data_IF_542583438078
#
_entry.id   IF_542583438078
#
_cell.length_a   1.000
_cell.length_b   1.000
_cell.length_c   1.000
_cell.angle_alpha   90.00
_cell.angle_beta   90.00
_cell.angle_gamma   90.00
#
_symmetry.space_group_name_H-M   'P 1'
#
loop_
_entity.id
_entity.type
_entity.pdbx_description
1 polymer ?
#
# COMPACT_ATOMS: atom_id res chain seq x y z
N UNK A 1 -16.25 -12.04 -12.43
CA UNK A 1 -15.24 -11.63 -12.98
C UNK A 1 -14.05 -11.24 -12.59
N UNK A 2 -13.22 -11.64 -13.34
CA UNK A 2 -11.64 -10.99 -12.98
C UNK A 2 -11.97 -9.56 -13.02
N UNK A 3 -11.41 -8.17 -12.59
CA UNK A 3 -11.61 -7.10 -12.69
C UNK A 3 -10.13 -6.88 -12.63
N UNK A 4 -8.77 -5.90 -13.03
CA UNK A 4 -7.70 -5.33 -13.02
C UNK A 4 -8.06 -3.27 -12.61
N UNK A 5 -7.53 -3.25 -11.47
CA UNK A 5 -7.04 -1.99 -11.09
C UNK A 5 -5.68 -1.41 -10.76
N UNK A 6 -5.64 0.05 -10.59
CA UNK A 6 -3.94 0.42 -9.95
C UNK A 6 -4.68 0.86 -8.81
N UNK A 7 -3.89 0.65 -8.01
CA UNK A 7 -4.13 0.34 -6.39
C UNK A 7 -3.22 2.30 -6.21
N UNK A 8 -4.02 3.36 -5.43
CA UNK A 8 -3.67 4.53 -5.38
C UNK A 8 -4.09 5.15 -3.67
N UNK A 9 -4.87 4.19 -3.37
CA UNK A 9 -4.73 4.13 -2.09
C UNK A 9 -4.88 2.90 -1.40
N UNK A 10 -4.27 2.95 -0.04
CA UNK A 10 -3.75 1.54 0.81
C UNK A 10 -3.75 2.26 2.50
N UNK A 11 -5.01 2.99 2.90
CA UNK A 11 -4.88 3.86 4.07
C UNK A 11 -5.20 3.19 5.35
N UNK A 12 -4.74 3.65 6.24
CA UNK A 12 -5.70 3.39 7.53
C UNK A 12 -7.00 3.18 7.76
N UNK A 13 -7.54 2.11 8.36
CA UNK A 13 -9.03 2.04 8.56
C UNK A 13 -9.38 1.10 9.90
N UNK A 14 -9.96 1.53 10.55
CA UNK A 14 -10.54 1.01 12.19
C UNK A 14 -10.15 -0.89 11.67
N UNK A 15 -9.32 -1.31 12.71
CA UNK A 15 -9.05 -2.79 12.17
C UNK A 15 -8.32 -3.06 10.98
N UNK A 16 -8.05 -2.34 9.93
CA UNK A 16 -7.31 -2.55 9.08
C UNK A 16 -6.91 -1.62 7.78
N UNK A 17 -6.79 -2.00 6.70
CA UNK A 17 -6.64 -0.81 5.55
C UNK A 17 -7.83 -1.02 4.55
N UNK A 18 -7.82 0.78 3.88
CA UNK A 18 -9.02 0.95 2.86
C UNK A 18 -8.01 0.75 1.17
N UNK A 19 -8.20 -0.19 1.04
CA UNK A 19 -7.52 -0.34 -0.39
C UNK A 19 -8.90 0.32 -1.59
N UNK A 20 -8.19 0.85 -2.30
CA UNK A 20 -8.48 1.80 -3.49
C UNK A 20 -7.97 1.91 -4.58
N UNK A 21 -8.16 1.90 -5.95
CA UNK A 21 -7.95 2.46 -6.96
C UNK A 21 -8.65 2.50 -8.01
N UNK A 22 -8.41 3.37 -9.31
CA UNK A 22 -8.76 2.62 -10.71
C UNK A 22 -8.94 1.84 -11.54
N UNK A 23 -10.22 1.25 -12.27
CA UNK A 23 -10.27 0.23 -12.97
C UNK A 23 -9.36 0.69 -14.11
N UNK A 24 -8.87 -0.35 -14.86
CA UNK A 24 -8.06 -0.75 -16.21
C UNK A 24 -8.53 -1.76 -17.06
N UNK A 25 -8.34 -1.53 -18.27
CA UNK A 25 -8.30 -2.64 -19.25
C UNK A 25 -6.54 -3.25 -19.91
N UNK A 26 -6.78 -4.17 -19.96
CA UNK A 26 -4.93 -4.41 -19.84
C UNK A 26 -5.10 -5.42 -21.00
N UNK A 27 -4.44 -5.20 -22.20
CA UNK A 27 -4.19 -5.62 -23.30
C UNK A 27 -2.78 -6.76 -23.60
N UNK A 28 -2.83 -7.43 -24.68
CA UNK A 28 -2.02 -8.60 -24.59
C UNK A 28 -0.44 -8.65 -24.36
N UNK A 29 -0.45 -6.87 -24.36
CA UNK A 29 1.12 -6.40 -24.93
C UNK A 29 1.38 -6.02 -23.42
N UNK A 30 0.90 -6.07 -22.06
CA UNK A 30 1.07 -5.68 -20.80
C UNK A 30 0.22 -4.07 -21.30
N UNK A 31 0.20 -3.50 -21.91
CA UNK A 31 -0.56 -2.12 -22.08
C UNK A 31 -2.13 -1.76 -21.77
N UNK A 32 -2.17 -0.64 -20.40
CA UNK A 32 -3.17 -0.73 -19.83
C UNK A 32 -3.95 0.66 -19.70
N UNK A 33 -5.31 0.89 -19.86
CA UNK A 33 -6.15 2.11 -20.06
C UNK A 33 -7.10 2.06 -18.94
N UNK A 34 -7.51 3.58 -18.90
CA UNK A 34 -8.28 3.75 -17.86
C UNK A 34 -9.74 3.27 -17.87
N UNK A 35 -10.52 2.99 -17.37
CA UNK A 35 -11.72 2.62 -17.73
C UNK A 35 -12.71 3.92 -17.31
N UNK A 36 -13.18 4.53 -17.73
CA UNK A 36 -14.21 5.91 -17.65
C UNK A 36 -15.77 5.66 -17.53
N UNK A 37 -16.32 6.29 -16.83
CA UNK A 37 -17.94 6.49 -16.70
C UNK A 37 -18.08 7.58 -17.98
N UNK A 38 -19.21 6.86 -18.22
CA UNK A 38 -19.73 8.41 -19.91
C UNK A 38 -19.35 9.75 -19.49
N UNK A 39 -19.44 9.97 -18.15
CA UNK A 39 -18.86 11.87 -17.72
C UNK A 39 -17.24 12.03 -18.12
N UNK A 40 -16.54 10.77 -18.61
CA UNK A 40 -15.15 10.75 -18.75
C UNK A 40 -14.11 10.75 -17.84
N UNK A 41 -15.19 10.56 -15.92
CA UNK A 41 -13.98 10.24 -15.13
C UNK A 41 -13.45 9.01 -14.90
N UNK A 42 -12.62 8.59 -14.39
CA UNK A 42 -12.29 7.28 -13.78
C UNK A 42 -13.04 6.17 -12.99
N UNK A 43 -13.18 5.03 -13.80
CA UNK A 43 -13.86 4.14 -12.85
C UNK A 43 -13.28 3.68 -11.42
N UNK A 44 -13.62 4.12 -10.19
CA UNK A 44 -12.52 3.59 -8.99
C UNK A 44 -13.60 2.65 -8.57
N UNK A 45 -12.51 1.49 -8.17
CA UNK A 45 -13.41 0.06 -7.10
C UNK A 45 -12.58 0.20 -6.11
N UNK A 46 -13.29 0.18 -4.79
CA UNK A 46 -12.77 -0.20 -3.55
C UNK A 46 -13.21 -1.75 -3.50
N UNK A 47 -12.28 -2.50 -2.87
CA UNK A 47 -12.14 -3.95 -2.53
C UNK A 47 -12.96 -3.87 -0.62
N UNK A 48 -13.54 -4.46 -0.35
CA UNK A 48 -13.84 -4.58 1.11
C UNK A 48 -14.46 -6.45 1.09
N UNK A 49 -13.61 -6.61 2.94
CA UNK A 49 -13.76 -7.88 3.45
C UNK A 49 -14.89 -8.38 3.52
N UNK A 50 -15.84 -9.30 3.26
CA UNK A 50 -16.95 -9.83 4.07
C UNK A 50 -16.93 -10.27 5.32
N UNK A 51 -16.11 -10.41 5.71
CA UNK A 51 -14.99 -10.84 7.04
C UNK A 51 -15.01 -10.08 8.40
N UNK A 52 -15.18 -8.45 7.84
CA UNK A 52 -14.86 -7.56 8.66
C UNK A 52 -15.53 -6.82 8.95
N UNK A 53 -15.98 -6.22 10.13
CA UNK A 53 -17.03 -4.98 10.67
C UNK A 53 -17.46 -3.89 9.62
N UNK A 54 -16.12 -3.10 9.05
CA UNK A 54 -16.07 -2.30 8.74
C UNK A 54 -16.06 -2.61 7.39
N UNK A 55 -15.51 -3.28 6.94
CA UNK A 55 -15.29 -4.00 5.45
C UNK A 55 -13.64 -3.61 5.06
N UNK A 56 -13.08 -3.57 5.88
CA UNK A 56 -11.48 -3.26 6.19
C UNK A 56 -10.88 -4.32 5.76
N UNK A 57 -9.47 -4.52 5.28
CA UNK A 57 -8.52 -5.14 4.20
C UNK A 57 -7.76 -5.53 4.94
N UNK A 58 -7.58 -6.92 5.60
CA UNK A 58 -6.48 -7.65 6.88
C UNK A 58 -5.00 -6.83 6.73
N UNK A 59 -4.33 -6.21 7.66
CA UNK A 59 -3.17 -5.44 7.18
C UNK A 59 -2.10 -6.67 6.08
N UNK A 60 -2.27 -7.65 6.73
CA UNK A 60 -1.35 -8.70 5.93
C UNK A 60 -2.09 -9.16 4.54
N UNK A 61 -2.94 -8.96 4.46
CA UNK A 61 -3.58 -8.75 2.77
C UNK A 61 -2.67 -7.77 1.73
N UNK A 62 -3.89 -6.81 2.64
CA UNK A 62 -3.37 -5.43 2.20
C UNK A 62 -1.43 -4.81 1.75
N UNK A 63 -1.04 -5.07 3.14
CA UNK A 63 0.64 -5.20 2.42
C UNK A 63 1.32 -5.77 1.31
N UNK A 64 0.27 -6.77 0.76
CA UNK A 64 1.10 -6.87 -0.91
C UNK A 64 0.38 -6.65 -2.26
N UNK A 65 -0.90 -5.40 -1.47
CA UNK A 65 -1.06 -4.51 -2.64
C UNK A 65 -0.57 -3.05 -2.64
N UNK A 66 0.99 -2.57 -2.67
CA UNK A 66 1.66 -1.63 -2.53
C UNK A 66 0.84 -0.60 -3.50
N UNK A 67 1.10 0.72 -3.21
CA UNK A 67 0.72 1.90 -3.70
C UNK A 67 1.27 1.79 -5.26
N UNK A 68 0.46 1.98 -6.59
CA UNK A 68 1.16 1.98 -7.99
C UNK A 68 0.99 0.46 -8.43
N UNK A 69 0.84 -0.53 -7.83
CA UNK A 69 0.68 -2.12 -7.97
C UNK A 69 -1.04 -1.89 -9.17
N UNK A 70 -0.65 -2.55 -10.07
CA UNK A 70 -1.13 -3.16 -10.66
C UNK A 70 -2.20 -4.66 -10.08
N UNK A 71 -3.43 -4.91 -9.91
CA UNK A 71 -4.18 -5.33 -9.01
C UNK A 71 -5.23 -6.22 -10.04
N UNK A 72 -5.25 -7.29 -9.55
CA UNK A 72 -5.99 -8.26 -9.88
C UNK A 72 -7.15 -8.71 -8.52
N UNK A 73 -8.40 -8.64 -9.10
CA UNK A 73 -9.55 -9.16 -8.20
C UNK A 73 -10.05 -9.67 -9.04
N UNK A 74 -10.52 -11.11 -7.85
CA UNK A 74 -11.26 -12.55 -8.64
C UNK A 74 -12.76 -11.94 -8.19
N UNK A 75 -13.59 -13.15 -8.71
CA UNK A 75 -15.17 -13.15 -8.34
C UNK A 75 -15.89 -11.89 -7.97
N UNK A 76 -15.43 -10.85 -8.54
CA UNK A 76 -15.87 -9.36 -8.35
C UNK A 76 -17.21 -9.04 -8.32
N UNK A 77 -17.79 -8.73 -7.47
CA UNK A 77 -19.78 -8.16 -7.24
C UNK A 77 -19.97 -6.82 -6.60
N UNK A 78 -20.51 -6.44 -7.10
CA UNK A 78 -20.53 -4.83 -6.51
C UNK A 78 -21.90 -4.37 -5.48
N UNK A 79 -21.28 -4.03 -4.56
CA UNK A 79 -21.65 -4.38 -2.93
C UNK A 79 -21.94 -2.94 -2.55
N UNK A 80 -22.67 -2.06 -3.14
CA UNK A 80 -22.55 -0.71 -2.88
C UNK A 80 -22.71 -0.72 -1.34
N UNK A 81 -22.48 0.22 -0.64
CA UNK A 81 -22.44 0.92 1.04
C UNK A 81 -22.78 2.43 0.95
N UNK A 82 -24.04 2.88 1.20
CA UNK A 82 -24.38 3.87 1.57
C UNK A 82 -23.98 4.79 0.45
N UNK A 83 -22.91 5.85 1.15
CA UNK A 83 -21.63 6.94 0.34
C UNK A 83 -20.97 6.40 -0.03
N UNK A 84 -20.98 5.28 -0.39
CA UNK A 84 -19.78 4.18 -1.41
C UNK A 84 -19.96 3.61 -2.14
N UNK A 85 -20.40 4.14 -3.42
CA UNK A 85 -20.69 3.40 -4.38
C UNK A 85 -20.03 2.55 -5.11
N UNK A 86 -18.24 2.69 -5.04
CA UNK A 86 -17.18 1.74 -5.71
C UNK A 86 -17.49 0.66 -4.86
N UNK A 87 -17.66 0.53 -3.62
CA UNK A 87 -17.66 -1.00 -2.82
C UNK A 87 -17.62 -1.84 -3.88
N UNK A 88 -16.66 -3.12 -3.76
CA UNK A 88 -16.94 -4.15 -4.84
C UNK A 88 -16.63 -5.65 -2.98
N UNK A 89 -17.03 -6.76 -3.66
CA UNK A 89 -16.93 -7.82 -2.41
C UNK A 89 -16.11 -8.95 -3.90
N UNK A 90 -15.30 -9.67 -3.10
CA UNK A 90 -13.54 -10.14 -4.15
C UNK A 90 -13.64 -11.27 -3.80
N UNK A 91 -13.11 -12.21 -4.45
CA UNK A 91 -12.87 -13.45 -4.48
C UNK A 91 -11.26 -13.43 -3.62
N UNK A 92 -10.54 -12.99 -4.40
CA UNK A 92 -9.04 -12.76 -4.00
C UNK A 92 -8.35 -11.97 -4.29
N UNK A 93 -7.38 -10.90 -3.74
CA UNK A 93 -6.79 -9.49 -4.28
C UNK A 93 -4.87 -9.73 -4.61
N UNK A 94 -4.73 -9.64 -5.02
CA UNK A 94 -3.03 -9.99 -5.35
C UNK A 94 -2.59 -8.59 -6.58
N UNK A 95 -1.31 -8.08 -5.88
CA UNK A 95 -0.29 -7.42 -7.32
C UNK A 95 0.01 -8.62 -8.27
N UNK A 96 0.14 -8.27 -9.81
CA UNK A 96 0.35 -8.35 -10.61
C UNK A 96 1.56 -7.85 -11.28
N UNK A 97 1.53 -6.66 -11.08
CA UNK A 97 2.92 -6.27 -11.25
C UNK A 97 2.35 -4.53 -10.94
N UNK A 98 3.40 -3.55 -11.72
CA UNK A 98 3.03 -1.68 -11.27
C UNK A 98 3.13 -1.52 -12.52
N UNK A 99 2.97 0.18 -11.80
CA UNK A 99 2.99 1.36 -13.23
C UNK A 99 4.34 2.47 -12.34
N UNK A 100 4.84 3.01 -13.36
CA UNK A 100 5.23 4.19 -12.89
C UNK A 100 4.71 5.44 -12.20
N UNK A 101 5.28 5.74 -11.19
CA UNK A 101 5.16 6.84 -10.64
C UNK A 101 5.47 8.52 -11.26
N UNK A 102 5.07 8.48 -12.09
CA UNK A 102 5.11 10.06 -13.46
C UNK A 102 3.93 10.66 -13.39
N UNK A 103 4.42 11.99 -13.98
CA UNK A 103 3.26 12.88 -14.14
C UNK A 103 2.27 12.06 -15.19
N UNK A 104 2.88 11.60 -16.23
CA UNK A 104 1.69 11.21 -17.55
C UNK A 104 0.78 10.27 -16.83
N UNK A 105 1.24 9.03 -16.25
CA UNK A 105 0.15 8.12 -14.97
C UNK A 105 -0.58 8.68 -14.33
N UNK A 106 -0.15 10.06 -13.98
CA UNK A 106 -1.03 10.46 -12.69
C UNK A 106 -1.98 11.35 -13.38
N UNK A 107 -1.77 12.12 -13.97
CA UNK A 107 -2.45 12.64 -15.10
C UNK A 107 -3.69 11.87 -15.85
N UNK A 108 -3.74 10.72 -16.57
CA UNK A 108 -4.33 9.66 -16.95
C UNK A 108 -5.32 9.17 -16.03
N UNK A 109 -4.46 8.79 -14.39
CA UNK A 109 -5.13 8.48 -13.22
C UNK A 109 -6.18 9.73 -12.77
N UNK A 110 -6.17 10.93 -12.57
CA UNK A 110 -6.60 11.72 -12.22
C UNK A 110 -7.90 12.39 -12.59
N UNK A 111 -8.89 12.31 -11.65
CA UNK A 111 -10.45 13.03 -11.99
C UNK A 111 -10.76 14.13 -12.63
N UNK A 112 -11.63 14.34 -13.66
CA UNK A 112 -12.29 15.88 -14.11
C UNK A 112 -12.20 16.36 -13.11
N UNK A 113 -11.73 18.01 -13.36
CA UNK A 113 -11.98 18.96 -12.24
C UNK A 113 -13.44 19.40 -12.01
N UNK A 114 -13.90 18.91 -10.64
CA UNK A 114 -14.97 19.79 -10.03
C UNK A 114 -14.91 21.06 -9.62
N UNK A 115 -15.97 21.21 -9.42
CA UNK A 115 -16.32 22.41 -8.39
C UNK A 115 -15.81 23.01 -7.18
N UNK A 116 -16.36 21.49 -6.71
CA UNK A 116 -15.58 21.41 -4.92
C UNK A 116 -15.80 19.66 -4.54
N UNK A 117 -14.92 19.67 -3.62
CA UNK A 117 -14.79 18.28 -3.60
C UNK A 117 -15.63 17.24 -2.48
N UNK A 118 -16.07 16.29 -3.22
CA UNK A 118 -17.24 15.32 -2.62
C UNK A 118 -18.50 16.65 -2.33
N UNK A 119 -19.11 17.33 -3.02
CA UNK A 119 -19.74 18.03 -2.84
C UNK A 119 -19.84 19.16 -1.56
N UNK A 120 -18.62 19.85 -1.57
CA UNK A 120 -19.10 20.76 -0.36
C UNK A 120 -16.77 20.91 -0.51
N UNK A 121 -17.51 22.47 0.17
CA UNK A 121 -15.75 22.98 0.67
C UNK A 121 -15.27 23.09 2.57
N UNK A 122 -16.39 21.92 2.69
CA UNK A 122 -16.07 21.95 4.47
C UNK A 122 -14.82 20.98 4.24
N UNK A 123 -14.62 20.60 5.53
CA UNK A 123 -13.69 19.45 6.10
C UNK A 123 -14.56 17.35 6.16
N UNK A 124 -15.82 18.04 6.44
CA UNK A 124 -16.58 16.78 6.33
C UNK A 124 -18.29 17.59 5.58
N UNK A 125 -19.04 16.34 4.92
CA UNK A 125 -20.47 16.71 5.05
C UNK A 125 -21.00 15.76 5.32
N UNK A 126 -22.31 16.43 5.74
CA UNK A 126 -23.39 15.63 6.77
C UNK A 126 -23.96 14.40 5.40
N UNK A 127 -24.72 13.20 6.46
CA UNK A 127 -25.10 12.51 5.70
C UNK A 127 -26.34 13.17 4.68
N UNK A 128 -26.96 13.67 5.19
CA UNK A 128 -28.09 14.49 4.53
C UNK A 128 -27.72 15.30 3.08
N UNK A 129 -26.42 15.56 3.26
CA UNK A 129 -26.30 16.75 1.97
C UNK A 129 -25.72 15.49 0.80
N UNK A 130 -25.20 14.19 1.43
CA UNK A 130 -24.84 13.51 0.65
C UNK A 130 -25.00 12.23 0.05
N UNK A 131 -27.07 12.19 0.58
CA UNK A 131 -27.25 11.17 0.10
C UNK A 131 -27.74 11.52 -1.34
N UNK A 132 -27.14 11.89 -2.16
CA UNK A 132 -27.13 12.34 -3.48
C UNK A 132 -25.99 11.66 -4.17
N UNK A 133 -24.69 11.62 -3.96
CA UNK A 133 -23.54 11.72 -3.42
C UNK A 133 -23.29 10.10 -4.57
N UNK A 134 -22.68 9.92 -5.73
CA UNK A 134 -22.44 9.62 -6.59
C UNK A 134 -20.59 8.52 -6.67
N UNK A 135 -19.90 9.31 -5.87
CA UNK A 135 -18.93 9.18 -5.63
C UNK A 135 -18.31 9.19 -4.47
N UNK A 136 -17.20 8.58 -3.74
CA UNK A 136 -16.73 8.47 -2.33
C UNK A 136 -14.89 8.59 -2.73
N UNK A 137 -14.74 8.83 -3.76
CA UNK A 137 -13.18 8.09 -3.76
C UNK A 137 -12.90 9.17 -4.82
N UNK A 138 -12.06 10.59 -5.34
CA UNK A 138 -11.46 11.07 -6.45
C UNK A 138 -9.36 10.94 -6.15
N UNK A 139 -9.22 11.38 -7.57
CA UNK A 139 -7.91 12.07 -7.55
C UNK A 139 -7.43 13.17 -7.86
N UNK A 140 -6.98 14.15 -7.41
CA UNK A 140 -6.65 15.37 -7.70
C UNK A 140 -5.27 15.51 -7.78
N UNK A 141 -4.75 16.80 -8.23
CA UNK A 141 -3.61 17.08 -8.31
C UNK A 141 -4.21 18.93 -7.98
N UNK A 142 -3.34 19.02 -6.78
CA UNK A 142 -3.55 20.51 -5.95
C UNK A 142 -2.59 21.43 -6.86
N UNK A 143 -2.97 22.77 -6.84
CA UNK A 143 -2.81 23.79 -7.15
C UNK A 143 -1.52 24.30 -6.50
N UNK A 144 -1.52 23.58 -4.92
CA UNK A 144 -0.39 24.28 -3.78
C UNK A 144 -1.09 23.97 -2.77
N UNK A 145 0.19 23.61 -1.62
CA UNK A 145 -0.41 22.94 -0.87
C UNK A 145 0.97 22.81 0.25
N UNK A 146 0.33 23.01 1.45
CA UNK A 146 1.61 22.64 3.07
C UNK A 146 1.47 22.15 4.07
N UNK A 147 2.02 21.23 4.67
CA UNK A 147 1.73 20.45 5.58
C UNK A 147 1.48 20.73 6.93
N UNK A 148 0.67 20.25 8.35
CA UNK A 148 0.40 20.96 9.34
C UNK A 148 0.31 19.68 9.85
N UNK A 149 1.54 19.52 11.30
CA UNK A 149 1.56 18.52 11.74
C UNK A 149 0.49 18.80 13.00
N UNK A 150 -0.86 18.00 13.91
CA UNK A 150 -1.18 18.25 15.48
C UNK A 150 -0.16 17.17 16.43
N UNK A 151 0.30 17.78 16.91
CA UNK A 151 1.01 16.99 18.13
C UNK A 151 0.28 16.56 19.47
N UNK A 152 -1.40 17.04 19.38
CA UNK A 152 -2.05 16.50 20.74
C UNK A 152 -2.67 15.36 20.39
N UNK A 153 -2.47 14.63 19.52
CA UNK A 153 -3.18 12.96 19.11
C UNK A 153 -1.86 12.34 19.88
N UNK A 154 -2.08 11.51 20.14
CA UNK A 154 -1.74 10.11 20.93
C UNK A 154 -0.48 9.47 19.57
N UNK A 155 -0.96 9.80 18.57
CA UNK A 155 0.10 9.72 17.36
C UNK A 155 0.23 10.69 17.01
N UNK A 156 1.25 11.42 16.22
CA UNK A 156 1.87 12.42 15.26
C UNK A 156 0.29 12.52 14.19
N UNK A 157 -0.13 13.47 14.05
CA UNK A 157 -1.65 13.23 12.41
C UNK A 157 -0.78 14.46 11.59
N UNK A 158 -0.56 14.04 10.12
CA UNK A 158 -0.76 15.11 9.17
C UNK A 158 -1.64 15.37 8.83
N UNK A 159 -1.90 16.68 8.60
CA UNK A 159 -3.06 17.55 8.01
C UNK A 159 -1.94 17.77 6.52
N UNK A 160 -2.69 18.20 5.49
CA UNK A 160 -2.51 19.00 4.33
C UNK A 160 -3.57 19.74 4.03
N UNK A 161 -3.21 21.25 4.11
CA UNK A 161 -3.27 22.62 3.56
C UNK A 161 -3.17 22.61 2.17
N UNK A 162 -4.33 22.30 1.27
CA UNK A 162 -4.37 22.57 0.12
C UNK A 162 -5.30 23.44 -0.83
N UNK A 163 -4.68 24.14 -1.87
CA UNK A 163 -5.85 24.43 -2.87
C UNK A 163 -6.09 23.70 -3.96
N UNK A 164 -7.89 23.52 -4.31
CA UNK A 164 -8.00 22.70 -5.44
C UNK A 164 -9.26 23.71 -5.89
N UNK A 165 -9.21 24.14 -7.44
CA UNK A 165 -10.14 24.92 -7.99
C UNK A 165 -10.55 25.88 -7.12
N UNK A 166 -9.21 26.68 -6.75
CA UNK A 166 -9.51 27.53 -6.24
C UNK A 166 -10.07 28.00 -4.65
N UNK A 167 -10.33 27.12 -3.94
CA UNK A 167 -10.85 26.57 -3.08
C UNK A 167 -9.42 25.97 -1.76
N UNK A 168 -8.93 26.65 -0.86
CA UNK A 168 -8.39 25.98 -0.24
C UNK A 168 -9.37 24.58 0.96
N UNK A 169 -8.26 24.05 1.08
CA UNK A 169 -8.62 23.03 1.88
C UNK A 169 -8.03 21.73 3.16
N UNK A 170 -8.76 21.75 3.94
CA UNK A 170 -7.15 21.04 5.16
C UNK A 170 -7.95 19.45 5.47
N UNK A 171 -7.43 18.73 4.99
CA UNK A 171 -7.50 17.47 5.36
C UNK A 171 -6.11 16.32 6.00
N UNK A 172 -7.37 15.43 6.57
CA UNK A 172 -6.09 14.63 7.11
C UNK A 172 -5.75 13.62 6.78
N UNK A 173 -4.08 13.42 6.90
CA UNK A 173 -3.29 12.32 6.03
C UNK A 173 -3.70 10.53 6.43
N UNK A 174 -4.44 9.93 5.76
CA UNK A 174 -4.02 8.36 6.60
C UNK A 174 -3.42 7.53 5.74
N UNK A 175 -2.41 7.98 4.94
CA UNK A 175 -1.52 6.76 4.45
C UNK A 175 -0.31 6.40 5.05
N UNK A 176 -0.16 5.40 5.17
CA UNK A 176 1.35 4.94 5.84
C UNK A 176 1.84 4.88 5.25
N UNK A 177 2.10 4.37 3.95
CA UNK A 177 3.39 5.05 3.05
C UNK A 177 3.84 6.30 3.15
N UNK A 178 3.06 7.55 3.53
CA UNK A 178 3.32 8.65 3.32
C UNK A 178 4.19 9.19 4.77
N UNK A 179 3.41 8.06 6.15
CA UNK A 179 3.68 8.47 7.20
C UNK A 179 5.73 7.53 7.59
N UNK A 180 5.53 6.72 6.88
CA UNK A 180 6.56 5.09 6.91
C UNK A 180 7.87 6.55 5.89
N UNK A 181 7.76 7.35 5.06
CA UNK A 181 8.48 7.83 4.07
C UNK A 181 8.87 9.50 5.17
N UNK A 182 7.98 10.01 5.78
CA UNK A 182 8.36 11.68 6.50
C UNK A 182 9.17 10.70 7.57
N UNK A 183 9.07 9.75 8.58
CA UNK A 183 9.42 9.57 9.64
C UNK A 183 11.16 8.74 8.93
N UNK A 184 11.05 7.74 7.88
CA UNK A 184 12.71 7.92 7.27
C UNK A 184 13.43 9.53 6.77
N UNK A 185 12.96 10.25 6.38
CA UNK A 185 13.66 11.30 5.99
C UNK A 185 12.53 12.78 6.49
N UNK A 186 12.49 13.08 7.49
CA UNK A 186 11.77 14.28 8.03
C UNK A 186 11.72 15.62 7.22
N UNK A 187 12.82 16.12 6.57
CA UNK A 187 13.68 17.12 5.70
C UNK A 187 12.66 16.54 4.30
N UNK A 188 11.97 15.63 3.72
CA UNK A 188 11.65 15.60 2.65
C UNK A 188 10.21 16.55 2.58
N UNK A 189 9.59 16.87 3.58
CA UNK A 189 8.08 17.68 3.54
C UNK A 189 8.58 18.93 3.16
N UNK A 190 9.64 19.55 3.37
CA UNK A 190 10.12 21.42 3.23
C UNK A 190 10.38 21.01 1.58
N UNK A 191 10.93 19.55 0.98
CA UNK A 191 10.88 19.49 -0.59
C UNK A 191 10.01 19.22 -1.40
N UNK A 192 8.87 19.02 -1.10
CA UNK A 192 7.89 18.52 -1.84
C UNK A 192 7.17 19.68 -2.19
N UNK A 193 7.49 19.21 -4.34
CA UNK A 193 6.82 20.84 -4.74
C UNK A 193 5.46 20.21 -5.27
N UNK A 194 5.19 18.94 -5.94
CA UNK A 194 4.62 18.56 -6.62
C UNK A 194 4.16 17.02 -5.65
N UNK A 195 2.73 16.91 -6.10
CA UNK A 195 1.96 15.64 -5.21
C UNK A 195 0.60 15.80 -6.01
N UNK A 196 0.05 14.17 -6.17
CA UNK A 196 -1.33 14.13 -6.19
C UNK A 196 -1.33 13.44 -5.31
N UNK A 197 -3.02 13.82 -5.25
CA UNK A 197 -3.92 13.16 -3.76
C UNK A 197 -5.05 12.22 -4.12
N UNK A 198 -4.91 10.64 -3.72
CA UNK A 198 -6.10 9.97 -3.52
C UNK A 198 -6.99 10.33 -2.58
N UNK A 199 -7.93 10.92 -2.69
CA UNK A 199 -9.17 11.24 -1.81
C UNK A 199 -10.07 10.12 -0.97
N UNK A 200 -10.65 10.36 0.25
CA UNK A 200 -11.71 9.49 0.60
C UNK A 200 -12.60 10.11 1.15
N UNK A 201 -14.06 9.81 1.29
CA UNK A 201 -15.09 10.02 2.60
C UNK A 201 -14.63 8.86 3.19
N UNK A 202 -14.47 8.56 4.67
CA UNK A 202 -14.60 8.09 6.09
C UNK A 202 -16.08 7.61 5.86
N UNK A 203 -16.34 6.83 6.82
CA UNK A 203 -17.23 5.93 7.06
C UNK A 203 -18.46 6.90 7.79
N UNK A 204 -19.54 6.91 7.96
CA UNK A 204 -20.17 7.56 8.56
C UNK A 204 -19.59 7.39 10.35
N UNK A 205 -19.64 9.23 10.77
CA UNK A 205 -19.21 9.03 12.10
C UNK A 205 -20.09 10.32 12.71
N UNK A 206 -20.83 10.26 13.50
CA UNK A 206 -21.86 11.27 14.10
C UNK A 206 -22.46 11.82 13.44
N UNK A 207 -22.94 11.10 12.31
CA UNK A 207 -23.63 12.29 10.75
C UNK A 207 -23.46 12.86 10.20
N UNK A 208 -21.94 12.44 9.80
CA UNK A 208 -21.33 13.15 9.11
C UNK A 208 -20.20 12.15 8.53
N UNK A 209 -19.53 12.36 7.10
CA UNK A 209 -18.69 11.43 6.62
C UNK A 209 -17.30 12.66 6.38
N UNK A 210 -16.24 12.24 6.70
CA UNK A 210 -14.93 13.15 6.72
C UNK A 210 -14.05 12.70 5.87
N UNK A 211 -13.81 13.91 4.87
CA UNK A 211 -12.45 14.02 3.67
C UNK A 211 -11.29 13.40 4.39
N UNK A 212 -10.97 12.60 4.10
CA UNK A 212 -9.53 11.95 4.32
C UNK A 212 -8.45 11.99 2.60
N UNK A 213 -7.27 12.43 3.12
CA UNK A 213 -6.31 12.31 2.11
C UNK A 213 -5.65 10.32 2.20
N UNK A 214 -6.13 9.52 1.21
CA UNK A 214 -5.80 8.14 1.55
C UNK A 214 -4.51 7.64 1.16
N UNK A 215 -3.85 8.71 -0.19
CA UNK A 215 -2.78 8.93 -0.25
C UNK A 215 -2.07 10.16 -0.74
N UNK A 216 -0.97 10.42 -0.57
CA UNK A 216 -0.18 11.47 -1.21
C UNK A 216 1.06 10.44 -2.59
N UNK A 217 0.36 10.89 -3.61
CA UNK A 217 1.43 9.88 -4.47
C UNK A 217 2.46 11.55 -5.03
N UNK A 218 3.77 10.76 -4.98
CA UNK A 218 4.87 11.90 -5.45
C UNK A 218 5.34 11.47 -6.78
N UNK A 219 5.47 12.31 -7.40
CA UNK A 219 5.70 11.88 -8.93
C UNK A 219 7.48 11.35 -8.85
N UNK A 220 8.05 11.21 -9.53
CA UNK A 220 9.56 10.80 -9.59
C UNK A 220 10.09 11.75 -10.63
N UNK A 221 10.95 12.34 -10.56
CA UNK A 221 11.22 13.18 -11.18
C UNK A 221 12.56 12.78 -12.21
N UNK A 222 13.04 13.13 -12.99
CA UNK A 222 14.24 13.55 -13.52
C UNK A 222 14.99 11.92 -14.73
N UNK A 223 13.95 11.13 -15.13
CA UNK A 223 14.01 10.50 -15.90
C UNK A 223 12.76 9.93 -16.48
N UNK A 224 13.15 10.27 -18.23
CA UNK A 224 11.67 10.35 -19.06
C UNK A 224 11.35 8.73 -19.00
N UNK A 225 10.33 8.42 -18.71
CA UNK A 225 9.88 6.77 -18.69
C UNK A 225 9.23 6.81 -20.04
N UNK A 226 10.14 5.98 -20.90
CA UNK A 226 9.84 5.25 -22.17
C UNK A 226 8.09 4.97 -22.71
N UNK A 227 7.93 4.29 -21.66
CA UNK A 227 6.67 3.35 -21.73
C UNK A 227 6.01 3.31 -20.58
N UNK A 228 5.31 4.73 -20.16
CA UNK A 228 3.91 4.87 -18.77
C UNK A 228 3.20 4.02 -18.85
N UNK A 229 2.85 3.61 -19.68
CA UNK A 229 1.42 2.86 -19.92
C UNK A 229 1.54 1.27 -20.00
N UNK A 230 2.73 0.67 -19.54
CA UNK A 230 2.82 -0.81 -19.77
C UNK A 230 3.19 -0.92 -18.59
N UNK A 231 2.27 -2.08 -18.18
CA UNK A 231 2.39 -2.88 -16.80
C UNK A 231 3.98 -3.16 -16.47
N UNK A 232 4.48 -3.37 -15.63
CA UNK A 232 6.01 -3.26 -15.29
C UNK A 232 5.36 -4.82 -14.28
N UNK A 233 5.87 -6.02 -14.77
CA UNK A 233 5.29 -7.00 -14.18
C UNK A 233 6.86 -7.47 -13.27
N UNK A 234 6.38 -7.89 -11.85
CA UNK A 234 8.13 -7.71 -10.76
C UNK A 234 8.72 -9.05 -11.16
N UNK A 235 9.04 -9.32 -12.55
CA UNK A 235 9.65 -9.88 -12.64
C UNK A 235 11.38 -9.61 -11.76
N UNK A 236 11.76 -10.37 -10.47
CA UNK A 236 13.16 -10.08 -9.70
C UNK A 236 13.43 -10.98 -10.80
N UNK A 237 14.57 -10.58 -11.08
CA UNK A 237 15.81 -11.03 -12.17
C UNK A 237 16.38 -11.49 -11.24
N UNK A 238 17.00 -12.30 -10.88
CA UNK A 238 17.95 -13.35 -9.88
C UNK A 238 19.43 -12.57 -10.42
N UNK A 239 20.06 -11.78 -10.09
CA UNK A 239 21.20 -11.18 -10.54
C UNK A 239 22.51 -11.89 -9.80
N UNK A 240 22.84 -12.14 -8.57
CA UNK A 240 23.36 -12.68 -8.07
C UNK A 240 23.22 -13.70 -7.40
N UNK A 241 23.94 -15.10 -6.78
CA UNK A 241 23.84 -15.44 -5.01
C UNK A 241 25.23 -15.31 -4.49
N UNK A 242 25.44 -15.12 -3.36
CA UNK A 242 25.92 -14.96 -2.11
C UNK A 242 26.33 -16.27 -1.49
N UNK A 243 27.25 -16.25 -1.00
CA UNK A 243 26.93 -17.14 0.51
C UNK A 243 26.48 -16.14 1.99
N UNK A 244 25.77 -16.13 2.67
CA UNK A 244 25.75 -16.17 3.95
C UNK A 244 27.17 -15.90 4.37
N UNK A 245 27.38 -14.14 4.51
CA UNK A 245 28.69 -14.06 5.37
C UNK A 245 29.13 -14.37 6.77
N UNK A 246 30.48 -14.62 6.90
CA UNK A 246 31.06 -15.09 8.19
C UNK A 246 30.73 -13.59 9.36
N UNK A 247 30.75 -12.82 9.08
CA UNK A 247 29.96 -11.73 10.02
C UNK A 247 28.53 -11.85 10.09
N UNK A 248 27.90 -12.05 9.05
CA UNK A 248 26.35 -12.15 9.19
C UNK A 248 26.06 -13.53 10.29
N UNK A 249 26.93 -14.57 9.83
CA UNK A 249 26.67 -15.61 10.39
C UNK A 249 27.04 -15.49 12.03
N UNK A 250 28.37 -14.82 12.03
CA UNK A 250 28.69 -14.57 13.66
C UNK A 250 27.61 -13.55 14.24
N UNK A 251 27.22 -12.74 14.16
CA UNK A 251 26.00 -11.84 14.42
C UNK A 251 24.44 -12.82 14.90
N UNK A 252 23.63 -13.76 13.96
CA UNK A 252 23.35 -14.65 14.01
C UNK A 252 23.43 -15.84 14.81
N UNK A 253 22.59 -16.09 16.36
CA UNK A 253 22.67 -16.95 16.99
C UNK A 253 22.12 -18.37 16.33
N UNK A 254 20.73 -18.00 15.97
CA UNK A 254 20.24 -19.40 15.73
C UNK A 254 19.58 -18.71 14.51
N UNK A 255 18.79 -19.64 13.45
CA UNK A 255 17.92 -19.93 12.66
C UNK A 255 17.13 -21.10 12.93
N UNK A 256 15.78 -20.45 12.85
CA UNK A 256 14.92 -22.17 12.44
C UNK A 256 13.71 -21.34 11.52
N UNK A 257 14.01 -22.37 10.58
CA UNK A 257 12.27 -22.53 9.83
C UNK A 257 11.26 -23.22 10.11
N UNK A 258 9.85 -23.36 10.16
CA UNK A 258 8.85 -24.53 10.15
C UNK A 258 7.88 -23.61 8.85
N UNK A 259 7.54 -25.05 7.85
CA UNK A 259 6.34 -24.97 7.19
C UNK A 259 5.02 -24.42 7.76
N UNK A 260 3.94 -23.64 6.52
CA UNK A 260 3.10 -23.20 7.34
C UNK A 260 1.86 -23.12 6.31
N UNK A 261 0.59 -23.46 6.42
CA UNK A 261 -0.37 -23.38 5.42
C UNK A 261 -0.34 -22.77 4.39
N UNK A 262 0.22 -21.56 4.39
CA UNK A 262 0.45 -19.81 3.88
C UNK A 262 1.90 -19.97 3.29
N UNK A 263 2.69 -20.61 3.56
CA UNK A 263 4.28 -20.78 3.26
C UNK A 263 5.14 -21.11 4.49
N UNK A 264 6.06 -20.21 5.09
CA UNK A 264 7.07 -20.78 5.91
C UNK A 264 7.18 -19.44 7.01
N UNK A 265 7.54 -19.89 8.13
CA UNK A 265 7.28 -18.77 9.30
C UNK A 265 8.91 -19.08 9.88
N UNK A 266 9.67 -17.87 9.77
CA UNK A 266 11.19 -17.97 10.54
C UNK A 266 11.57 -16.93 11.42
N UNK A 267 12.21 -17.42 12.13
CA UNK A 267 12.54 -17.19 13.63
C UNK A 267 14.37 -16.64 13.53
N UNK A 268 14.66 -15.56 13.59
CA UNK A 268 16.60 -15.71 14.26
C UNK A 268 16.60 -15.10 15.25
N UNK A 269 17.07 -15.25 15.93
CA UNK A 269 17.86 -15.10 17.08
C UNK A 269 19.08 -14.55 16.92
N UNK A 270 19.43 -13.09 17.29
CA UNK A 270 20.72 -11.97 17.42
C UNK A 270 21.74 -12.23 18.09
N UNK A 271 23.31 -12.45 18.49
CA UNK A 271 23.76 -12.29 19.51
C UNK A 271 23.59 -11.62 20.88
N UNK A 272 23.07 -10.05 20.29
CA UNK A 272 23.20 -8.48 20.93
C UNK A 272 21.72 -9.15 21.81
N UNK A 273 20.89 -10.60 21.53
CA UNK A 273 19.48 -10.63 22.14
C UNK A 273 18.64 -10.34 21.40
N UNK A 274 18.49 -9.44 20.33
CA UNK A 274 17.34 -9.05 19.46
C UNK A 274 16.73 -10.62 19.13
N UNK A 275 15.64 -10.64 18.52
CA UNK A 275 15.00 -11.67 17.86
C UNK A 275 14.08 -11.49 17.02
N UNK A 276 14.24 -12.39 15.71
CA UNK A 276 14.01 -11.44 14.22
C UNK A 276 13.31 -13.11 14.34
N UNK A 277 11.14 -12.62 13.79
CA UNK A 277 10.63 -12.92 13.45
C UNK A 277 10.30 -12.79 12.11
N UNK A 278 9.48 -13.57 11.42
CA UNK A 278 8.90 -13.42 10.10
C UNK A 278 8.03 -14.47 10.19
N UNK A 279 6.64 -14.16 9.94
CA UNK A 279 5.76 -15.24 9.62
C UNK A 279 4.81 -14.76 8.47
N UNK A 280 4.56 -15.20 7.66
CA UNK A 280 3.53 -14.72 6.36
C UNK A 280 1.92 -14.66 7.25
N UNK A 281 2.11 -15.55 8.31
CA UNK A 281 0.69 -15.36 8.87
C UNK A 281 0.86 -15.06 10.25
N UNK A 282 -0.80 -13.81 10.24
CA UNK A 282 -0.45 -13.24 11.82
C UNK A 282 -0.91 -14.15 13.01
N UNK A 283 -1.55 -15.18 12.20
CA UNK A 283 -1.93 -16.62 13.10
C UNK A 283 -1.71 -17.44 13.83
N UNK A 284 -0.64 -18.20 12.71
CA UNK A 284 -0.01 -19.72 12.76
C UNK A 284 0.50 -19.69 14.62
N UNK A 285 0.23 -20.17 15.13
CA UNK A 285 0.43 -21.75 16.11
C UNK A 285 1.92 -21.99 15.55
N UNK A 286 2.73 -22.18 15.57
CA UNK A 286 4.14 -22.81 15.47
C UNK A 286 4.60 -24.34 16.31
N UNK A 287 4.01 -25.37 15.92
CA UNK A 287 4.29 -26.52 16.80
C UNK A 287 5.76 -27.10 16.73
N UNK A 288 6.34 -27.09 15.31
CA UNK A 288 7.53 -27.08 16.01
C UNK A 288 8.64 -26.26 14.93
N UNK A 289 9.71 -26.34 15.23
CA UNK A 289 10.84 -25.26 14.79
C UNK A 289 11.81 -26.17 13.75
N UNK A 290 11.91 -26.16 12.64
CA UNK A 290 13.54 -27.27 12.07
C UNK A 290 14.46 -25.63 12.25
N UNK A 291 15.46 -26.35 13.06
CA UNK A 291 16.77 -25.81 12.74
C UNK A 291 17.30 -25.64 11.81
N UNK A 292 18.19 -23.95 11.07
CA UNK A 292 18.51 -24.25 9.66
C UNK A 292 19.91 -23.99 9.74
N UNK A 293 20.64 -24.63 8.85
CA UNK A 293 22.18 -24.59 9.10
C UNK A 293 22.63 -23.52 8.44
N UNK A 294 22.96 -22.15 8.90
CA UNK A 294 23.73 -20.79 8.54
C UNK A 294 24.85 -20.90 7.56
N UNK A 295 25.36 -21.89 7.55
CA UNK A 295 26.55 -22.16 6.55
C UNK A 295 25.80 -22.91 4.82
N UNK A 296 24.97 -22.62 4.98
CA UNK A 296 24.06 -23.46 3.82
C UNK A 296 23.35 -22.03 3.00
N UNK A 297 22.93 -21.53 4.20
CA UNK A 297 22.28 -20.31 3.84
C UNK A 297 22.74 -19.52 2.78
N UNK A 298 22.02 -18.62 1.47
CA UNK A 298 22.32 -18.34 0.78
C UNK A 298 22.00 -16.98 0.58
N UNK A 299 21.89 -15.38 0.10
CA UNK A 299 21.62 -14.25 -0.30
C UNK A 299 21.58 -14.08 -1.56
N UNK A 300 20.10 -13.92 -2.22
CA UNK A 300 19.46 -14.03 -3.24
C UNK A 300 19.65 -12.49 -4.01
N UNK A 301 21.12 -11.97 -4.91
CA UNK A 301 20.24 -10.59 -5.09
C UNK A 301 19.20 -10.32 -5.90
N UNK A 302 18.09 -9.90 -6.10
CA UNK A 302 17.43 -9.70 -7.26
C UNK A 302 17.44 -8.01 -7.44
N UNK A 303 17.47 -8.05 -8.99
CA UNK A 303 17.01 -6.80 -9.51
C UNK A 303 15.71 -6.48 -9.89
N UNK A 304 15.34 -5.24 -9.32
CA UNK A 304 13.82 -5.21 -9.83
C UNK A 304 13.62 -3.86 -11.23
N UNK A 305 12.52 -4.35 -11.84
CA UNK A 305 12.46 -3.31 -13.04
C UNK A 305 12.56 -1.81 -12.89
N UNK A 306 13.29 -1.21 -11.83
CA UNK A 306 13.68 -0.34 -11.55
C UNK A 306 15.12 -0.29 -11.66
N UNK A 307 15.80 -1.28 -11.52
CA UNK A 307 17.33 -1.53 -11.45
C UNK A 307 17.49 -1.68 -9.94
N UNK A 308 17.11 -1.55 -8.90
CA UNK A 308 17.34 -1.80 -7.66
C UNK A 308 17.63 -3.11 -7.37
N UNK A 309 18.55 -2.99 -6.75
CA UNK A 309 19.24 -4.16 -5.51
C UNK A 309 18.42 -5.05 -5.10
N UNK A 310 18.03 -5.72 -4.92
CA UNK A 310 16.55 -6.35 -3.83
C UNK A 310 17.19 -7.44 -3.22
N UNK A 311 17.75 -7.45 -1.47
CA UNK A 311 18.26 -8.70 -1.03
C UNK A 311 17.32 -9.64 -0.29
N UNK A 312 17.49 -11.19 -0.85
CA UNK A 312 16.63 -11.85 -0.06
C UNK A 312 17.85 -13.35 0.62
N UNK A 313 16.76 -13.99 1.39
CA UNK A 313 17.40 -14.92 1.79
C UNK A 313 16.84 -15.89 1.62
N UNK A 314 17.74 -16.95 1.01
CA UNK A 314 17.19 -18.43 0.86
C UNK A 314 17.69 -19.22 1.55
N UNK A 315 16.62 -20.11 2.12
CA UNK A 315 16.99 -21.39 2.90
C UNK A 315 16.41 -22.35 2.23
N UNK A 316 17.69 -23.14 2.51
CA UNK A 316 18.05 -24.64 1.99
C UNK A 316 16.93 -25.25 2.43
N UNK A 317 16.80 -26.51 1.26
CA UNK A 317 15.47 -27.25 1.15
C UNK A 317 13.99 -26.61 1.46
N UNK A 318 13.53 -25.46 1.02
CA UNK A 318 12.92 -24.72 1.07
C UNK A 318 13.06 -23.94 -0.56
N UNK A 319 11.33 -24.18 -1.50
CA UNK A 319 11.16 -23.64 -2.69
C UNK A 319 11.11 -21.87 -2.34
N UNK A 320 11.06 -21.26 -1.29
CA UNK A 320 10.78 -19.39 -1.16
C UNK A 320 12.36 -19.06 -0.47
N UNK A 321 12.44 -17.53 -1.69
CA UNK A 321 13.09 -17.30 -0.71
C UNK A 321 12.31 -15.98 -0.25
N UNK A 322 13.41 -15.12 1.22
CA UNK A 322 12.42 -14.70 2.16
C UNK A 322 13.10 -12.90 1.94
N UNK A 323 12.25 -11.91 2.01
CA UNK A 323 12.98 -10.49 1.90
C UNK A 323 13.77 -10.21 2.99
N UNK A 324 15.37 -9.87 2.87
CA UNK A 324 15.82 -9.70 4.20
C UNK A 324 15.38 -8.36 4.44
N UNK A 325 15.24 -7.07 3.93
CA UNK A 325 14.64 -6.09 4.04
C UNK A 325 12.39 -5.91 4.62
N UNK A 326 11.75 -6.85 4.14
CA UNK A 326 10.72 -7.20 5.14
C UNK A 326 11.21 -8.24 6.27
N UNK A 327 11.98 -8.92 6.68
CA UNK A 327 12.93 -9.38 7.91
C UNK A 327 12.93 -7.97 8.63
N UNK A 328 13.83 -7.35 8.60
CA UNK A 328 14.24 -6.29 9.18
C UNK A 328 12.68 -5.62 9.20
N UNK A 329 11.82 -4.72 8.52
CA UNK A 329 10.58 -3.52 8.58
C UNK A 329 9.76 -4.71 9.74
N UNK A 330 9.57 -6.08 9.06
CA UNK A 330 8.32 -6.58 10.47
C UNK A 330 9.05 -6.56 11.28
N UNK A 331 10.35 -6.77 11.82
CA UNK A 331 11.26 -6.63 13.07
C UNK A 331 11.27 -4.91 13.81
N UNK A 332 10.54 -4.64 13.57
CA UNK A 332 10.82 -2.83 14.10
C UNK A 332 9.45 -2.53 14.52
N UNK A 333 8.30 -3.22 14.06
CA UNK A 333 6.87 -3.47 14.11
C UNK A 333 6.43 -4.03 15.08
N UNK A 334 7.29 -5.07 15.54
CA UNK A 334 7.07 -6.32 16.55
C UNK A 334 7.25 -5.68 17.79
N UNK A 335 8.55 -4.92 18.17
CA UNK A 335 8.66 -4.56 18.71
C UNK A 335 7.88 -3.35 19.46
N UNK A 336 7.66 -2.86 18.66
CA UNK A 336 6.54 -1.14 19.30
C UNK A 336 5.15 -1.93 19.82
N UNK A 337 5.04 -3.08 19.14
CA UNK A 337 3.64 -3.66 19.94
C UNK A 337 3.74 -4.30 21.49
N UNK A 338 5.00 -4.48 21.67
CA UNK A 338 5.10 -5.44 23.07
C UNK A 338 4.52 -7.11 22.78
N UNK A 339 4.39 -7.68 21.70
CA UNK A 339 3.78 -9.03 21.43
C UNK A 339 4.83 -10.08 21.70
N UNK A 340 5.24 -10.12 22.56
CA UNK A 340 6.53 -11.44 23.28
C UNK A 340 5.53 -12.93 22.56
N UNK A 341 5.85 -13.56 21.51
CA UNK A 341 4.90 -14.56 21.51
C UNK A 341 5.86 -16.02 22.56
N UNK A 342 4.99 -16.41 23.49
CA UNK A 342 5.46 -17.26 24.39
C UNK A 342 5.10 -18.65 23.79
#
# INVERSE_FOLDING_TARGET
>A
MDTHFICLANSYKRGGRCVAGVEIDIDANDRWTVKRKADGNPIWIRPISKDTEYGEIPEGEAYHVPLMSVVRLTDVAACPRESHTEDVNYGSMYAIGKVPSCHEVFRELTDIVHSTLFYSTEFSISIETYVQGDYSLMMVHPEGFSFRLDPTKNRAKYYMIFRYNGVTYDFSITDPAFYQYINQYPEALDKLSDVYLALSLGLEYEQRHHKLIAAVLIPKTGTAIKEPFVIRRDTLHEKSIRQFTPLERRKCKKCFVVPTQQGFAAYMKMKNGQEKFMTIDDGCQVEAWQKVNLRKVQVVIYEDADGNEIEWMRIPDTTMDFSLVRIISNFEKLFRTGRTCR
#
